data_IF_645327207334
#
_entry.id   IF_645327207334
#
_cell.length_a   1.000
_cell.length_b   1.000
_cell.length_c   1.000
_cell.angle_alpha   90.00
_cell.angle_beta   90.00
_cell.angle_gamma   90.00
#
_symmetry.space_group_name_H-M   'P 1'
#
loop_
_entity.id
_entity.type
_entity.pdbx_description
1 polymer ?
#
# COMPACT_ATOMS: atom_id res chain seq x y z
N UNK A 1 -19.88 20.44 8.73
CA UNK A 1 -19.24 21.76 7.97
C UNK A 1 -18.00 21.56 9.18
N UNK A 2 -16.74 21.30 8.10
CA UNK A 2 -15.47 21.76 8.61
C UNK A 2 -15.26 23.07 8.97
N UNK A 3 -15.17 23.81 9.70
CA UNK A 3 -14.83 25.21 9.83
C UNK A 3 -13.40 25.93 10.25
N UNK A 4 -12.28 25.23 9.63
CA UNK A 4 -11.13 25.44 10.25
C UNK A 4 -10.10 24.37 10.09
N UNK A 5 -8.47 24.85 10.24
CA UNK A 5 -7.50 23.36 10.23
C UNK A 5 -6.81 23.98 11.67
N UNK A 6 -6.12 23.46 12.44
CA UNK A 6 -4.75 23.26 13.07
C UNK A 6 -3.91 22.91 12.28
N UNK A 7 -2.26 23.67 13.01
CA UNK A 7 -1.53 22.94 12.51
C UNK A 7 -0.45 22.54 13.84
N UNK A 8 0.13 21.25 13.64
CA UNK A 8 0.96 20.74 14.57
C UNK A 8 1.74 21.91 14.98
N UNK A 9 2.39 23.12 14.25
CA UNK A 9 3.01 24.12 14.66
C UNK A 9 2.58 24.80 15.96
N UNK A 10 1.40 25.34 15.88
CA UNK A 10 0.76 26.08 15.98
C UNK A 10 0.10 25.52 17.71
N UNK A 11 0.17 24.35 17.58
CA UNK A 11 0.16 23.26 18.80
C UNK A 11 1.37 23.06 19.84
N UNK A 12 2.73 22.99 19.24
CA UNK A 12 3.81 23.24 19.94
C UNK A 12 4.28 24.45 20.38
N UNK A 13 3.76 25.44 19.83
CA UNK A 13 3.89 26.78 20.20
C UNK A 13 2.86 27.27 20.82
N UNK A 14 1.82 26.52 21.17
CA UNK A 14 1.61 26.86 22.83
C UNK A 14 1.98 26.65 24.08
N UNK A 15 1.33 28.05 24.97
CA UNK A 15 2.04 27.73 26.63
C UNK A 15 0.83 27.03 27.04
N UNK A 16 0.61 25.67 27.30
CA UNK A 16 -0.35 24.53 28.25
C UNK A 16 -0.35 25.22 29.56
N UNK A 17 0.09 25.85 29.70
CA UNK A 17 0.01 26.84 31.35
C UNK A 17 -1.20 28.16 30.96
N UNK A 18 -1.89 28.12 30.18
CA UNK A 18 -2.65 29.58 29.65
C UNK A 18 -3.74 28.45 29.29
N UNK A 19 -4.78 28.00 30.37
CA UNK A 19 -6.25 28.05 30.31
C UNK A 19 -7.34 28.47 29.06
N UNK A 20 -6.78 29.59 28.88
CA UNK A 20 -7.60 31.05 27.92
C UNK A 20 -7.40 30.10 26.41
N UNK A 21 -6.41 29.84 26.18
CA UNK A 21 -6.68 29.16 24.94
C UNK A 21 -7.27 28.73 24.22
N UNK A 22 -8.55 28.76 23.13
CA UNK A 22 -9.58 27.87 22.50
C UNK A 22 -8.90 26.85 21.24
N UNK A 23 -9.67 25.81 20.69
CA UNK A 23 -8.73 25.47 19.28
C UNK A 23 -9.13 26.57 18.34
N UNK A 24 -10.69 27.53 18.55
CA UNK A 24 -10.57 28.60 17.95
C UNK A 24 -9.64 29.85 17.96
N UNK A 25 -8.44 30.36 18.69
CA UNK A 25 -7.45 30.76 18.40
C UNK A 25 -6.23 30.31 17.85
N UNK A 26 -6.07 29.13 17.38
CA UNK A 26 -5.44 28.40 16.96
C UNK A 26 -5.68 27.94 15.68
N UNK A 27 -6.94 28.42 15.22
CA UNK A 27 -7.40 27.71 13.96
C UNK A 27 -7.36 28.70 12.53
N UNK A 28 -6.72 27.92 11.64
CA UNK A 28 -6.88 28.83 10.33
C UNK A 28 -7.94 28.26 9.60
N UNK A 29 -7.75 29.49 8.55
CA UNK A 29 -9.29 29.22 7.52
C UNK A 29 -8.81 28.07 7.01
N UNK A 30 -9.72 27.58 6.31
CA UNK A 30 -9.59 26.38 5.06
C UNK A 30 -9.81 26.47 3.60
N UNK A 31 -9.36 26.45 2.53
CA UNK A 31 -10.25 26.50 1.39
C UNK A 31 -10.94 25.11 1.30
N UNK A 32 -11.88 25.91 0.73
CA UNK A 32 -13.00 24.81 -0.29
C UNK A 32 -13.03 24.66 -1.58
N UNK A 33 -12.56 23.38 -2.05
CA UNK A 33 -13.22 23.31 -4.10
C UNK A 33 -14.02 21.76 -3.98
N UNK A 34 -14.43 21.98 -5.29
CA UNK A 34 -16.26 21.41 -5.75
C UNK A 34 -15.51 19.97 -6.42
N UNK A 35 -16.25 18.26 -5.26
CA UNK A 35 -15.15 17.51 -5.97
C UNK A 35 -15.29 17.25 -7.65
N UNK A 36 -15.88 18.55 -8.49
CA UNK A 36 -16.12 18.29 -10.16
C UNK A 36 -14.58 18.89 -10.26
N UNK A 37 -13.85 19.52 -9.68
CA UNK A 37 -12.91 20.69 -10.27
C UNK A 37 -11.54 20.04 -10.61
N UNK A 38 -11.39 19.88 -11.56
CA UNK A 38 -10.02 19.71 -12.31
C UNK A 38 -9.07 20.14 -11.32
N UNK A 39 -8.20 18.45 -11.25
CA UNK A 39 -7.04 18.64 -10.24
C UNK A 39 -5.81 20.03 -10.45
N UNK A 40 -5.51 19.95 -11.97
CA UNK A 40 -4.33 21.64 -12.14
C UNK A 40 -5.27 22.83 -11.73
N UNK A 41 -6.37 22.97 -11.53
CA UNK A 41 -6.94 23.66 -11.34
C UNK A 41 -7.42 23.90 -9.77
N UNK A 42 -7.20 22.61 -9.17
CA UNK A 42 -7.33 22.64 -7.49
C UNK A 42 -5.97 22.99 -7.09
N UNK A 43 -4.96 22.64 -7.29
CA UNK A 43 -3.17 22.57 -7.69
C UNK A 43 -2.66 24.36 -8.05
N UNK A 44 -3.14 25.04 -8.78
CA UNK A 44 -3.07 25.86 -8.90
C UNK A 44 -3.52 26.98 -7.77
N UNK A 45 -5.03 26.83 -7.48
CA UNK A 45 -5.86 27.70 -6.45
C UNK A 45 -5.27 27.48 -4.81
N UNK A 46 -4.67 26.31 -4.80
CA UNK A 46 -4.28 26.43 -3.95
C UNK A 46 -2.08 26.20 -3.34
N UNK A 47 -1.67 26.83 -4.79
CA UNK A 47 -0.01 27.38 -5.04
C UNK A 47 -1.00 28.72 -4.85
N UNK A 48 -1.62 29.73 -5.24
CA UNK A 48 -2.28 30.72 -5.32
C UNK A 48 -2.71 31.45 -4.09
N UNK A 49 -3.10 30.76 -2.80
CA UNK A 49 -3.56 30.97 -1.71
C UNK A 49 -2.61 30.32 -0.75
N UNK A 50 -1.54 29.50 -1.30
CA UNK A 50 -0.48 29.29 -0.05
C UNK A 50 -0.98 28.34 0.58
N UNK A 51 -1.66 27.43 -0.07
CA UNK A 51 -2.64 26.06 0.98
C UNK A 51 -1.94 25.12 0.94
N UNK A 52 -1.90 24.36 2.05
CA UNK A 52 -1.44 23.07 1.48
C UNK A 52 -2.43 21.78 1.89
N UNK A 53 -3.35 22.50 2.15
CA UNK A 53 -5.00 21.82 2.71
C UNK A 53 -5.88 22.27 2.54
N UNK A 54 -6.89 21.61 1.33
CA UNK A 54 -8.25 21.55 1.08
C UNK A 54 -9.03 21.18 1.35
N UNK A 55 -10.65 21.71 1.32
CA UNK A 55 -11.55 20.49 1.91
C UNK A 55 -12.67 20.13 0.87
N UNK A 56 -12.77 19.00 0.36
CA UNK A 56 -13.62 18.82 -1.13
C UNK A 56 -14.92 18.50 -0.60
N UNK A 57 -15.92 19.38 -1.55
CA UNK A 57 -17.32 19.27 -1.46
C UNK A 57 -18.15 18.83 -2.22
N UNK A 58 -19.34 17.89 -1.82
CA UNK A 58 -19.84 17.21 -2.81
C UNK A 58 -20.85 18.60 -3.59
N UNK A 59 -21.83 18.16 -4.47
CA UNK A 59 -23.07 19.06 -4.91
C UNK A 59 -23.90 19.56 -4.08
N UNK A 60 -24.24 19.03 -3.19
CA UNK A 60 -25.03 19.16 -2.30
C UNK A 60 -24.28 20.04 -0.55
N UNK A 61 -23.26 20.15 -1.05
CA UNK A 61 -22.79 20.99 0.01
C UNK A 61 -22.43 20.71 1.12
N UNK A 62 -22.21 19.17 1.30
CA UNK A 62 -21.34 18.52 1.57
C UNK A 62 -20.30 18.02 1.85
N UNK A 63 -19.46 17.25 2.82
CA UNK A 63 -18.15 17.21 2.68
C UNK A 63 -17.42 15.71 2.17
N UNK A 64 -17.11 15.92 1.12
CA UNK A 64 -16.69 14.82 0.17
C UNK A 64 -15.44 14.07 1.21
N UNK A 65 -14.20 15.00 1.61
CA UNK A 65 -13.29 15.09 2.22
C UNK A 65 -11.99 16.20 2.13
N UNK A 66 -11.15 15.76 1.85
CA UNK A 66 -10.28 16.35 1.74
C UNK A 66 -8.80 16.51 0.96
N UNK A 67 -8.19 17.12 0.85
CA UNK A 67 -6.47 17.01 -0.43
C UNK A 67 -5.79 17.73 0.01
N UNK A 68 -4.34 17.45 0.16
CA UNK A 68 -3.05 17.92 0.16
C UNK A 68 -2.47 18.14 -1.17
N UNK A 69 -1.70 19.57 -0.99
CA UNK A 69 -0.90 19.81 -2.33
C UNK A 69 0.15 18.62 -2.55
N UNK A 70 0.73 17.53 -1.62
CA UNK A 70 1.35 16.63 -1.87
C UNK A 70 0.83 15.24 -2.88
N UNK A 71 -0.52 15.55 -2.44
CA UNK A 71 -1.43 14.21 -3.01
C UNK A 71 -2.08 14.59 -4.99
N UNK A 72 -1.96 15.87 -4.71
CA UNK A 72 -2.43 16.68 -6.54
C UNK A 72 -0.79 16.60 -6.88
N UNK A 73 -0.30 17.17 -6.01
CA UNK A 73 1.58 16.97 -7.16
C UNK A 73 1.81 15.17 -7.60
N UNK A 74 1.16 14.66 -6.96
CA UNK A 74 1.50 12.70 -7.12
C UNK A 74 0.46 12.46 -8.39
N UNK A 75 -0.67 12.83 -8.56
CA UNK A 75 -1.67 12.71 -9.45
C UNK A 75 -1.31 13.26 -10.76
N UNK A 76 -0.29 14.36 -10.90
CA UNK A 76 -0.56 15.23 -12.12
C UNK A 76 1.23 14.46 -12.78
N UNK A 77 1.70 13.98 -11.66
CA UNK A 77 3.40 13.12 -12.00
C UNK A 77 3.75 12.19 -11.91
N UNK A 78 2.51 11.34 -11.34
CA UNK A 78 2.26 9.95 -11.28
C UNK A 78 3.58 9.35 -9.88
N UNK A 79 3.71 8.24 -9.91
CA UNK A 79 5.10 7.30 -9.04
C UNK A 79 6.13 8.25 -9.89
N UNK A 80 7.07 9.14 -9.33
CA UNK A 80 7.93 9.38 -10.24
C UNK A 80 9.04 8.51 -10.55
N UNK A 81 8.82 7.47 -11.46
CA UNK A 81 10.30 6.78 -11.98
C UNK A 81 11.20 7.41 -12.30
N UNK A 82 12.11 7.28 -11.50
CA UNK A 82 13.34 7.79 -11.69
C UNK A 82 14.19 7.34 -13.12
N UNK A 83 14.52 8.36 -13.52
CA UNK A 83 15.38 8.16 -15.10
C UNK A 83 16.25 6.57 -15.11
N UNK A 84 16.70 6.61 -13.50
CA UNK A 84 17.44 5.40 -12.88
C UNK A 84 17.16 4.01 -12.39
N UNK A 85 15.82 4.34 -12.36
CA UNK A 85 15.00 2.93 -12.30
C UNK A 85 14.43 2.41 -13.12
N UNK A 86 14.60 3.09 -14.38
CA UNK A 86 14.75 2.00 -15.75
C UNK A 86 15.59 0.91 -15.94
N UNK A 87 16.74 1.29 -15.66
CA UNK A 87 17.76 -0.05 -15.44
C UNK A 87 18.03 -0.77 -14.37
N UNK A 88 16.76 -0.95 -13.53
CA UNK A 88 16.97 -1.82 -12.69
C UNK A 88 16.56 -3.00 -13.10
N UNK A 89 16.73 -3.94 -12.89
CA UNK A 89 15.59 -5.35 -13.15
C UNK A 89 14.92 -5.32 -12.20
N UNK A 90 13.62 -5.48 -12.75
CA UNK A 90 12.41 -6.02 -12.04
C UNK A 90 12.35 -6.88 -10.82
N UNK A 91 13.28 -7.85 -10.99
CA UNK A 91 13.61 -8.96 -10.68
C UNK A 91 15.65 -9.38 -10.32
N UNK A 92 16.03 -9.78 -9.28
CA UNK A 92 17.56 -10.10 -9.25
C UNK A 92 17.82 -11.39 -8.55
N UNK A 93 18.08 -12.62 -8.83
CA UNK A 93 18.40 -13.68 -8.66
C UNK A 93 19.93 -13.95 -7.68
N UNK A 94 19.86 -13.81 -6.70
CA UNK A 94 21.58 -14.49 -5.83
C UNK A 94 21.92 -15.36 -6.02
N UNK A 95 22.89 -15.93 -5.40
CA UNK A 95 23.58 -16.93 -5.59
C UNK A 95 23.23 -18.26 -4.52
N UNK A 96 22.34 -17.42 -3.84
CA UNK A 96 22.11 -17.93 -2.62
C UNK A 96 20.26 -18.47 -2.42
N UNK A 97 19.88 -18.41 -3.41
CA UNK A 97 18.17 -18.38 -4.30
C UNK A 97 17.52 -17.20 -3.55
N UNK A 98 18.40 -16.24 -3.04
CA UNK A 98 18.09 -15.40 -2.76
C UNK A 98 17.09 -14.19 -3.80
N UNK A 99 16.24 -13.86 -3.89
CA UNK A 99 15.62 -12.91 -4.72
C UNK A 99 15.39 -11.56 -4.59
N UNK A 100 15.46 -10.47 -5.14
CA UNK A 100 15.66 -9.31 -4.63
C UNK A 100 14.50 -8.35 -5.90
N UNK A 101 13.33 -7.99 -5.25
CA UNK A 101 12.32 -7.62 -6.23
C UNK A 101 11.66 -6.54 -6.18
N UNK A 102 11.58 -4.99 -6.86
CA UNK A 102 10.47 -4.34 -7.10
C UNK A 102 9.28 -4.63 -6.06
N UNK A 103 8.68 -3.77 -5.55
CA UNK A 103 7.54 -3.82 -5.01
C UNK A 103 6.68 -3.62 -5.79
N UNK A 104 6.68 -2.90 -7.48
CA UNK A 104 5.54 -2.36 -7.82
C UNK A 104 5.07 -3.74 -9.14
N UNK A 105 6.10 -4.51 -9.02
CA UNK A 105 5.49 -5.67 -9.50
C UNK A 105 4.82 -6.42 -9.36
N UNK A 106 3.60 -6.63 -10.48
CA UNK A 106 2.41 -7.59 -10.68
C UNK A 106 2.62 -8.89 -9.89
N UNK A 107 1.35 -8.90 -9.29
CA UNK A 107 1.54 -10.63 -8.40
C UNK A 107 1.10 -11.73 -9.70
N UNK A 108 0.64 -11.59 -11.05
CA UNK A 108 0.26 -11.87 -11.74
C UNK A 108 1.71 -12.69 -12.46
N UNK A 109 2.59 -11.51 -12.56
CA UNK A 109 4.05 -11.81 -13.27
C UNK A 109 4.97 -12.91 -12.40
N UNK A 110 4.66 -12.29 -11.06
CA UNK A 110 5.47 -13.60 -10.18
C UNK A 110 4.84 -14.88 -9.94
N UNK A 111 3.72 -14.69 -10.21
CA UNK A 111 3.04 -16.18 -9.94
C UNK A 111 3.23 -17.02 -11.43
N UNK A 112 3.53 -16.46 -12.48
CA UNK A 112 3.56 -17.22 -13.47
C UNK A 112 5.11 -17.47 -13.61
N UNK A 113 6.28 -16.57 -13.51
CA UNK A 113 7.70 -16.68 -12.78
C UNK A 113 7.83 -17.69 -11.89
N UNK A 114 6.81 -18.41 -10.80
CA UNK A 114 7.57 -18.97 -9.64
C UNK A 114 6.63 -20.37 -10.06
N UNK A 115 5.33 -20.01 -10.92
CA UNK A 115 4.59 -21.54 -10.62
C UNK A 115 3.74 -21.35 -9.50
N UNK A 116 3.48 -20.47 -9.19
CA UNK A 116 2.92 -20.17 -7.88
C UNK A 116 0.86 -19.49 -8.07
N UNK A 117 0.33 -19.88 -6.91
CA UNK A 117 -0.72 -18.84 -7.24
C UNK A 117 -1.25 -18.10 -5.81
N UNK A 118 -0.64 -16.89 -5.37
CA UNK A 118 -0.68 -15.96 -4.70
C UNK A 118 -1.79 -15.38 -4.79
N UNK A 119 -2.65 -14.10 -3.65
CA UNK A 119 -4.26 -14.21 -4.16
C UNK A 119 -4.01 -12.58 -5.14
N UNK A 120 -4.48 -12.57 -6.07
CA UNK A 120 -4.72 -11.17 -7.06
C UNK A 120 -6.18 -10.43 -6.79
N UNK A 121 -6.93 -11.04 -5.80
CA UNK A 121 -8.54 -10.41 -5.97
C UNK A 121 -8.35 -8.85 -4.97
N UNK A 122 -7.20 -8.65 -4.60
CA UNK A 122 -7.19 -7.33 -3.23
C UNK A 122 -6.22 -6.05 -3.71
N UNK A 123 -5.38 -6.75 -4.37
CA UNK A 123 -4.17 -6.14 -4.45
C UNK A 123 -3.50 -6.64 -5.88
N UNK A 124 -3.02 -5.62 -6.18
CA UNK A 124 -2.63 -5.79 -7.91
C UNK A 124 -1.12 -6.37 -8.07
N UNK A 125 -0.23 -5.46 -6.91
CA UNK A 125 1.26 -5.52 -6.95
C UNK A 125 1.56 -6.52 -5.80
N UNK A 126 3.23 -6.79 -5.66
CA UNK A 126 3.50 -7.16 -4.58
C UNK A 126 3.93 -6.60 -3.45
N UNK A 127 4.20 -5.32 -3.60
CA UNK A 127 4.25 -4.41 -2.55
C UNK A 127 3.21 -3.99 -1.79
N UNK A 128 1.58 -3.85 -2.52
CA UNK A 128 0.47 -3.91 -2.05
C UNK A 128 -0.10 -5.32 -1.10
N UNK A 129 0.53 -6.07 -1.38
CA UNK A 129 0.00 -7.94 -0.90
C UNK A 129 1.12 -7.80 0.06
N UNK A 130 2.22 -7.30 0.42
CA UNK A 130 3.29 -7.15 1.21
C UNK A 130 2.65 -6.06 2.46
N UNK A 131 2.18 -4.99 2.21
CA UNK A 131 1.46 -4.34 3.07
C UNK A 131 0.77 -4.32 3.76
N UNK A 132 -0.42 -5.03 3.08
CA UNK A 132 -1.79 -5.77 3.31
C UNK A 132 -1.40 -6.75 4.53
N UNK A 133 -0.98 -7.51 3.92
CA UNK A 133 -0.71 -9.04 5.03
C UNK A 133 0.12 -8.63 6.05
N UNK A 134 0.91 -7.52 6.33
CA UNK A 134 1.57 -6.87 7.40
C UNK A 134 0.58 -5.94 8.37
N UNK A 135 -0.74 -5.24 7.94
CA UNK A 135 -1.71 -5.05 8.23
C UNK A 135 -1.47 -3.13 9.15
N UNK A 136 0.00 -3.06 9.21
CA UNK A 136 0.37 -1.30 9.41
C UNK A 136 1.42 -1.36 8.54
N UNK A 137 1.81 0.25 8.67
CA UNK A 137 3.07 0.88 8.18
C UNK A 137 4.43 0.13 8.33
N UNK A 138 4.48 -0.53 6.87
CA UNK A 138 5.75 -1.78 6.57
C UNK A 138 6.79 -0.71 7.23
N UNK A 139 8.07 -1.17 7.83
CA UNK A 139 9.34 -0.57 7.81
C UNK A 139 10.48 -1.60 7.60
N UNK A 140 11.90 -0.75 7.16
CA UNK A 140 13.02 -1.67 6.13
C UNK A 140 13.32 -3.39 7.43
N UNK A 141 13.27 -4.29 6.75
CA UNK A 141 13.40 -5.36 7.87
C UNK A 141 12.12 -5.89 8.42
N UNK A 142 10.71 -5.54 8.26
CA UNK A 142 9.85 -6.28 8.50
C UNK A 142 9.72 -7.50 7.70
N UNK A 143 8.88 -8.23 8.19
CA UNK A 143 9.02 -9.93 7.23
C UNK A 143 7.43 -10.32 7.79
N UNK A 144 7.13 -10.71 6.55
CA UNK A 144 5.39 -11.20 6.53
C UNK A 144 5.07 -12.55 5.99
N UNK A 145 4.65 -13.46 5.92
CA UNK A 145 4.70 -14.75 5.44
C UNK A 145 3.13 -14.91 4.22
N UNK A 146 3.40 -14.49 3.01
CA UNK A 146 2.71 -14.71 1.84
C UNK A 146 2.20 -16.27 1.58
N UNK A 147 1.35 -17.01 1.67
CA UNK A 147 0.47 -18.16 1.58
C UNK A 147 0.77 -18.23 0.17
N UNK A 148 0.85 -19.43 -0.51
CA UNK A 148 0.46 -19.81 -2.30
C UNK A 148 0.30 -21.30 -1.82
N UNK A 149 -0.38 -21.55 -3.09
CA UNK A 149 -0.71 -22.66 -3.64
C UNK A 149 0.14 -23.24 -5.19
N UNK A 150 0.67 -24.41 -5.04
CA UNK A 150 1.51 -24.67 -6.35
C UNK A 150 0.65 -25.22 -7.88
N UNK A 151 1.29 -24.56 -8.79
CA UNK A 151 0.27 -24.95 -10.42
C UNK A 151 0.39 -26.32 -10.26
N UNK A 152 0.93 -27.17 -9.75
CA UNK A 152 1.17 -28.82 -10.14
C UNK A 152 0.53 -29.87 -9.04
N UNK A 153 -0.39 -29.39 -8.40
CA UNK A 153 -1.15 -30.03 -7.47
C UNK A 153 -2.38 -30.23 -8.75
N UNK A 154 -2.86 -31.49 -8.32
CA UNK A 154 -4.04 -32.31 -9.25
C UNK A 154 -5.06 -31.63 -8.26
N UNK A 155 -6.15 -31.76 -9.06
CA UNK A 155 -7.74 -31.34 -8.88
C UNK A 155 -8.36 -31.77 -7.82
N UNK A 156 -7.59 -32.18 -6.85
CA UNK A 156 -8.10 -32.18 -5.42
C UNK A 156 -7.95 -31.61 -4.39
N UNK A 157 -7.10 -30.27 -4.98
CA UNK A 157 -7.22 -29.31 -3.92
C UNK A 157 -7.45 -27.83 -4.38
N UNK A 158 -8.05 -27.86 -5.39
CA UNK A 158 -9.04 -26.82 -6.05
C UNK A 158 -9.60 -26.18 -4.73
N UNK A 159 -10.31 -26.47 -4.03
CA UNK A 159 -11.52 -26.44 -2.71
C UNK A 159 -10.78 -25.43 -1.75
N UNK A 160 -9.38 -25.84 -1.79
CA UNK A 160 -8.32 -24.49 -0.79
C UNK A 160 -7.96 -23.63 -0.91
N UNK A 161 -7.98 -23.43 -2.00
CA UNK A 161 -6.96 -22.00 -2.51
C UNK A 161 -8.05 -20.60 -2.92
N UNK A 162 -9.87 -21.43 -2.58
CA UNK A 162 -10.71 -19.97 -2.30
C UNK A 162 -10.84 -19.69 -1.10
N UNK A 163 -10.09 -19.77 0.19
CA UNK A 163 -10.13 -20.00 1.68
C UNK A 163 -8.97 -18.72 2.15
N UNK A 164 -7.84 -18.43 0.96
CA UNK A 164 -7.24 -17.49 1.38
C UNK A 164 -7.94 -16.15 1.09
N UNK A 165 -8.41 -15.91 1.58
CA UNK A 165 -9.09 -14.02 2.41
C UNK A 165 -8.73 -13.70 3.01
N UNK A 166 -8.08 -12.56 3.22
CA UNK A 166 -7.16 -11.75 4.44
C UNK A 166 -8.37 -10.88 4.81
N UNK A 167 -8.32 -11.18 5.93
CA UNK A 167 -9.62 -10.71 7.32
C UNK A 167 -9.71 -9.47 6.86
N UNK A 168 -10.86 -8.46 6.54
CA UNK A 168 -11.32 -7.48 6.12
C UNK A 168 -10.67 -6.71 7.42
N UNK A 169 -9.73 -5.95 7.43
CA UNK A 169 -9.65 -4.99 8.52
C UNK A 169 -10.77 -4.19 9.15
N UNK A 170 -11.49 -4.71 9.72
CA UNK A 170 -12.27 -3.91 10.93
C UNK A 170 -12.30 -2.97 11.47
N UNK A 171 -12.22 -1.88 10.64
CA UNK A 171 -11.86 -0.35 11.55
C UNK A 171 -12.82 -0.76 12.85
N UNK A 172 -12.48 -0.32 14.49
CA UNK A 172 -13.60 -1.20 15.33
C UNK A 172 -14.33 0.47 15.44
N UNK A 173 -15.86 -0.01 15.19
CA UNK A 173 -16.70 0.26 15.80
C UNK A 173 -17.28 -0.66 17.10
N UNK A 174 -16.75 0.02 18.05
CA UNK A 174 -17.71 -1.27 19.13
C UNK A 174 -19.00 -1.51 19.22
N UNK A 175 -19.44 -2.92 18.49
CA UNK A 175 -20.28 -3.51 19.27
C UNK A 175 -20.52 -5.03 19.41
N UNK A 176 -20.64 -5.12 20.62
CA UNK A 176 -20.89 -6.16 21.62
C UNK A 176 -21.74 -7.52 21.23
N UNK A 177 -21.23 -8.14 19.75
CA UNK A 177 -22.29 -9.69 19.51
C UNK A 177 -21.26 -10.65 19.60
N UNK A 178 -21.86 -11.79 19.87
CA UNK A 178 -20.48 -13.10 20.15
C UNK A 178 -20.57 -13.59 18.79
N UNK A 179 -19.31 -13.58 18.19
CA UNK A 179 -19.08 -14.40 16.88
C UNK A 179 -19.42 -15.66 16.93
N UNK A 180 -20.06 -16.71 15.59
CA UNK A 180 -19.97 -17.89 15.47
C UNK A 180 -18.61 -18.37 15.34
N UNK A 181 -18.28 -19.65 16.25
CA UNK A 181 -17.15 -20.05 15.86
C UNK A 181 -16.23 -19.84 14.80
N UNK A 182 -15.46 -19.63 14.57
CA UNK A 182 -14.78 -19.63 13.08
C UNK A 182 -13.79 -20.92 13.41
N UNK A 183 -14.40 -21.69 12.38
CA UNK A 183 -13.29 -22.99 12.05
C UNK A 183 -12.27 -22.42 11.01
N UNK A 184 -11.43 -22.59 11.92
CA UNK A 184 -10.06 -22.13 11.01
C UNK A 184 -9.96 -22.70 10.06
N UNK A 185 -9.55 -22.17 8.61
CA UNK A 185 -8.74 -22.70 7.54
C UNK A 185 -7.47 -23.37 7.61
N UNK A 186 -7.47 -24.87 7.13
CA UNK A 186 -5.54 -24.68 7.14
C UNK A 186 -4.83 -24.32 6.79
N UNK A 187 -4.09 -24.21 7.82
CA UNK A 187 -2.78 -23.11 6.78
C UNK A 187 -2.29 -23.58 5.98
N UNK A 188 -2.24 -23.10 4.62
CA UNK A 188 -1.28 -23.86 3.33
C UNK A 188 0.06 -24.00 3.81
N UNK A 189 0.39 -25.42 3.30
CA UNK A 189 1.66 -25.77 3.80
C UNK A 189 3.06 -24.87 3.03
N UNK A 190 2.38 -24.09 1.97
CA UNK A 190 3.59 -23.44 1.01
C UNK A 190 3.40 -21.96 0.89
N UNK A 191 4.34 -21.15 1.57
CA UNK A 191 4.17 -19.79 0.97
C UNK A 191 5.58 -19.10 0.99
N UNK A 192 5.49 -17.89 0.98
CA UNK A 192 6.82 -16.85 0.98
C UNK A 192 7.30 -16.29 1.80
N UNK A 193 7.93 -16.26 2.40
CA UNK A 193 8.65 -15.56 3.80
C UNK A 193 9.24 -14.44 3.05
N UNK A 194 8.40 -13.26 3.12
CA UNK A 194 8.74 -12.04 2.16
C UNK A 194 9.60 -10.83 3.54
N UNK A 195 11.21 -10.27 3.01
CA UNK A 195 11.43 -9.01 4.26
C UNK A 195 11.50 -8.09 3.39
N UNK A 196 10.75 -6.82 3.71
CA UNK A 196 11.03 -5.57 3.21
C UNK A 196 12.49 -5.30 3.26
N UNK A 197 12.70 -5.10 1.80
CA UNK A 197 14.33 -4.33 1.81
C UNK A 197 14.72 -2.57 1.99
N UNK A 198 13.50 -1.97 0.46
CA UNK A 198 13.67 -0.97 0.98
C UNK A 198 11.85 0.05 0.84
N UNK A 199 11.48 1.10 1.86
CA UNK A 199 10.30 1.77 2.05
C UNK A 199 10.73 3.10 1.01
N UNK A 200 9.74 3.55 -0.07
CA UNK A 200 9.80 4.59 -0.44
C UNK A 200 8.57 5.28 -0.10
N UNK A 201 8.71 6.86 0.14
CA UNK A 201 7.84 7.01 0.75
C UNK A 201 6.91 6.24 2.02
N UNK A 202 5.17 5.55 1.87
CA UNK A 202 4.60 4.72 2.49
C UNK A 202 4.13 3.99 1.53
N UNK A 203 5.39 3.14 0.60
CA UNK A 203 5.22 2.39 -0.47
C UNK A 203 6.10 1.16 -0.19
N UNK A 204 6.07 0.08 -0.28
CA UNK A 204 7.49 -0.93 -0.23
C UNK A 204 7.78 -0.89 -1.74
N UNK A 205 9.16 -0.75 -1.77
CA UNK A 205 9.50 -0.55 -2.94
C UNK A 205 10.63 -1.45 -3.78
N UNK A 206 11.05 -2.23 -2.82
CA UNK A 206 12.03 -3.43 -2.71
C UNK A 206 11.70 -4.65 -1.84
N UNK A 207 11.61 -5.53 -1.93
CA UNK A 207 11.20 -6.77 -1.44
C UNK A 207 12.43 -7.90 -1.53
N UNK A 208 12.71 -8.71 -0.09
CA UNK A 208 13.35 -10.19 -0.75
C UNK A 208 12.76 -11.35 -0.13
N UNK A 209 13.13 -12.38 -1.03
CA UNK A 209 12.87 -13.69 -0.47
C UNK A 209 13.37 -14.51 -0.89
N UNK A 210 13.17 -16.33 -0.07
CA UNK A 210 14.14 -17.27 -0.32
C UNK A 210 13.19 -17.76 -1.05
N UNK A 211 13.93 -18.44 -2.48
CA UNK A 211 13.09 -19.81 -3.31
C UNK A 211 13.52 -21.30 -3.21
N UNK A 212 12.65 -21.80 -3.67
CA UNK A 212 13.48 -23.57 -3.65
C UNK A 212 14.57 -23.41 -4.63
N UNK A 213 15.43 -23.67 -5.10
CA UNK A 213 16.52 -24.40 -6.31
C UNK A 213 15.40 -25.22 -7.23
N UNK A 214 14.26 -25.53 -7.22
CA UNK A 214 14.00 -25.38 -8.55
C UNK A 214 13.45 -24.23 -8.94
N UNK A 215 12.80 -23.53 -8.21
CA UNK A 215 12.27 -22.14 -8.67
C UNK A 215 13.01 -21.30 -8.74
N UNK A 216 14.73 -21.24 -8.14
CA UNK A 216 15.32 -20.77 -8.79
C UNK A 216 16.24 -21.14 -10.24
N UNK A 217 16.26 -22.34 -10.56
CA UNK A 217 16.86 -22.95 -11.81
C UNK A 217 15.46 -22.08 -12.66
N UNK A 218 14.16 -22.35 -12.46
CA UNK A 218 13.01 -21.42 -13.53
C UNK A 218 13.32 -19.84 -13.56
N UNK A 219 13.65 -19.20 -12.16
CA UNK A 219 14.08 -18.20 -12.82
C UNK A 219 15.23 -17.68 -13.57
N UNK A 220 15.95 -18.50 -13.60
CA UNK A 220 17.75 -18.64 -14.30
C UNK A 220 16.99 -18.43 -15.68
N UNK A 221 16.43 -19.31 -16.44
CA UNK A 221 16.12 -19.51 -17.15
C UNK A 221 14.94 -18.26 -18.07
N UNK A 222 14.10 -18.24 -17.68
CA UNK A 222 13.27 -16.97 -17.82
C UNK A 222 14.31 -15.59 -18.01
N UNK A 223 15.03 -15.53 -16.42
CA UNK A 223 16.32 -14.14 -16.89
C UNK A 223 16.93 -14.57 -17.80
N UNK A 224 17.45 -15.62 -18.06
CA UNK A 224 18.13 -15.77 -19.39
C UNK A 224 17.57 -15.65 -20.94
N UNK A 225 16.25 -15.48 -21.08
CA UNK A 225 15.10 -15.19 -21.72
C UNK A 225 15.50 -14.29 -22.18
N UNK A 226 15.24 -13.63 -21.21
CA UNK A 226 14.95 -12.10 -20.73
C UNK A 226 13.79 -11.81 -20.63
N UNK A 227 13.30 -10.70 -19.78
CA UNK A 227 12.14 -10.26 -18.53
C UNK A 227 11.73 -9.24 -19.84
N UNK A 228 10.58 -9.01 -20.89
CA UNK A 228 10.11 -7.86 -21.12
C UNK A 228 9.67 -7.04 -20.70
#
# INVERSE_FOLDING_TARGET
NVVGVVHLKDLINLNFRDDQTTVRSIMHRVGYVPESMPVEHVLRTMQLEHQNLVIVVDEYGGTSGMVTIEDLFEEIIGEFNDEFDADRAMLQLHANDKVVMRGDVHIADLNEWLDVKLPTDTYDTIGGLVFGRLGKLPVVGDTTFLPYVGNNLTEATRSEAEAIQPAPVVENESTDVPMPEAVEPAEPQNGLTVQVERMYRNSVAEISFTVTPEQANHLRQILEQGIE
#
